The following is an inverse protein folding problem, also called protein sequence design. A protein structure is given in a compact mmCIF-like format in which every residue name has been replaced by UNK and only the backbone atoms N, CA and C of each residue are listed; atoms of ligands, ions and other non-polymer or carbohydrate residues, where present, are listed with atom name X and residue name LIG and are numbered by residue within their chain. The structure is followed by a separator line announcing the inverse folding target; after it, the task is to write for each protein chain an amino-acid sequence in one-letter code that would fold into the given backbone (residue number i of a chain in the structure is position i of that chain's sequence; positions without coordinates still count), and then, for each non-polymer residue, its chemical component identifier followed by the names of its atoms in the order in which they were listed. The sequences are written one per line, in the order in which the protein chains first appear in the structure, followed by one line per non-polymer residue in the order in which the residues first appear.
data_IF_414961427666
#
_entry.id   IF_414961427666
#
_cell.length_a   1.000
_cell.length_b   1.000
_cell.length_c   1.000
_cell.angle_alpha   90.00
_cell.angle_beta   90.00
_cell.angle_gamma   90.00
#
_symmetry.space_group_name_H-M   'P 1'
#
loop_
_entity.id
_entity.type
_entity.pdbx_description
1 polymer ?
#
# COMPACT_ATOMS: atom_id res chain seq x y z
N UNK A 1 14.72 25.44 1.50
CA UNK A 1 14.76 24.45 2.73
C UNK A 1 14.77 22.68 2.31
N UNK A 2 15.26 22.16 2.44
CA UNK A 2 14.74 20.42 1.87
C UNK A 2 15.01 19.14 3.20
N UNK A 3 13.93 18.50 3.11
CA UNK A 3 13.88 17.48 4.40
C UNK A 3 14.63 15.80 3.36
N UNK A 4 15.25 15.31 4.47
CA UNK A 4 15.93 14.09 3.85
C UNK A 4 15.67 13.14 4.90
N UNK A 5 15.19 12.08 4.51
CA UNK A 5 14.57 11.42 5.63
C UNK A 5 14.60 9.32 5.47
N UNK A 6 15.43 8.95 5.89
CA UNK A 6 15.50 7.76 5.89
C UNK A 6 14.03 6.65 6.58
N UNK A 7 13.64 6.09 6.58
CA UNK A 7 12.21 5.50 7.32
C UNK A 7 12.75 4.42 8.59
N UNK A 8 11.32 3.23 8.60
CA UNK A 8 11.69 2.38 9.38
C UNK A 8 13.16 1.26 9.49
N UNK A 9 14.21 1.89 8.43
CA UNK A 9 15.61 1.39 7.61
C UNK A 9 16.68 0.85 8.73
N UNK A 10 17.06 -0.22 9.21
CA UNK A 10 18.22 0.06 10.05
C UNK A 10 19.33 -0.07 8.99
N UNK A 11 20.58 0.83 9.00
CA UNK A 11 21.82 1.07 8.36
C UNK A 11 22.50 0.44 8.59
N UNK A 12 23.14 -0.50 7.70
CA UNK A 12 24.38 -1.34 7.97
C UNK A 12 25.56 -0.27 8.57
N UNK A 13 26.11 0.90 8.02
CA UNK A 13 26.48 1.85 8.85
C UNK A 13 26.18 3.26 8.42
N UNK A 14 25.66 3.45 8.93
CA UNK A 14 24.62 5.18 9.36
C UNK A 14 25.64 6.04 9.39
N UNK A 15 26.98 5.95 9.89
CA UNK A 15 27.77 7.09 9.76
C UNK A 15 28.70 7.22 8.70
N UNK A 16 28.89 6.70 7.96
CA UNK A 16 29.25 6.68 6.31
C UNK A 16 28.67 7.34 5.84
N UNK A 17 26.96 6.98 5.91
CA UNK A 17 25.76 7.37 4.91
C UNK A 17 25.53 8.99 5.09
N UNK A 18 25.55 9.11 6.61
CA UNK A 18 25.20 10.37 7.41
C UNK A 18 26.69 11.73 6.70
N UNK A 19 27.76 11.04 6.68
CA UNK A 19 28.72 11.88 5.97
C UNK A 19 28.61 12.35 4.49
N UNK A 20 28.29 10.94 3.65
CA UNK A 20 28.24 11.22 2.08
C UNK A 20 26.42 12.31 2.04
N UNK A 21 25.46 12.32 2.97
CA UNK A 21 24.77 13.16 2.97
C UNK A 21 24.95 14.29 3.37
N UNK A 22 25.46 14.67 4.31
CA UNK A 22 26.33 15.98 4.50
C UNK A 22 27.10 16.57 3.90
N UNK A 23 27.76 16.23 3.06
CA UNK A 23 28.82 15.95 2.26
C UNK A 23 28.45 16.58 1.46
N UNK A 24 27.06 16.03 0.46
CA UNK A 24 26.24 16.19 -0.56
C UNK A 24 25.87 17.14 -0.61
N UNK A 25 25.40 17.76 0.61
CA UNK A 25 24.36 18.83 0.86
C UNK A 25 25.32 20.47 0.95
N UNK A 26 26.76 19.98 1.51
CA UNK A 26 27.39 21.04 1.14
C UNK A 26 27.77 21.42 -0.10
N UNK A 27 28.59 20.31 -0.80
CA UNK A 27 28.95 20.45 -2.09
C UNK A 27 27.58 21.21 -2.88
N UNK A 28 26.51 20.71 -2.98
CA UNK A 28 25.41 21.51 -3.49
C UNK A 28 24.79 23.05 -3.11
N UNK A 29 25.64 22.88 -1.87
CA UNK A 29 25.22 24.40 -1.54
C UNK A 29 23.92 25.14 -0.83
N UNK A 30 23.17 24.07 0.00
CA UNK A 30 21.67 23.96 -0.16
C UNK A 30 21.60 23.93 1.07
N UNK A 31 20.28 24.60 2.12
CA UNK A 31 20.00 24.47 3.66
C UNK A 31 19.32 23.26 3.54
N UNK A 32 19.16 22.53 4.56
CA UNK A 32 18.78 20.96 4.51
C UNK A 32 18.59 20.99 6.16
N UNK A 33 16.88 20.08 6.13
CA UNK A 33 16.52 19.29 7.17
C UNK A 33 16.50 18.13 6.99
N UNK A 34 17.22 17.56 8.37
CA UNK A 34 18.03 15.97 8.47
C UNK A 34 16.88 15.63 9.63
N UNK A 35 15.73 14.18 9.21
CA UNK A 35 15.13 13.89 10.17
C UNK A 35 16.25 12.10 10.37
N UNK A 36 16.90 12.51 11.78
CA UNK A 36 17.88 11.28 11.95
C UNK A 36 16.51 10.08 11.34
N UNK A 37 15.56 9.81 12.32
CA UNK A 37 14.56 8.96 11.85
C UNK A 37 14.67 7.80 12.79
N UNK A 38 14.09 6.82 12.04
CA UNK A 38 14.23 5.43 13.02
C UNK A 38 15.04 4.62 11.76
N UNK A 39 16.23 5.19 10.80
CA UNK A 39 16.68 4.79 10.21
C UNK A 39 18.40 4.50 10.65
N UNK A 40 18.69 5.16 12.26
CA UNK A 40 19.95 5.72 12.68
C UNK A 40 21.39 6.77 12.16
N UNK A 41 20.57 7.66 11.28
CA UNK A 41 21.52 8.80 10.89
C UNK A 41 21.94 9.36 12.38
N UNK A 42 23.30 9.70 12.25
CA UNK A 42 24.02 10.28 13.26
C UNK A 42 23.91 11.29 13.85
N UNK A 43 22.64 11.77 14.78
CA UNK A 43 22.16 12.77 15.15
C UNK A 43 23.08 13.96 15.87
N UNK A 44 24.17 13.26 16.34
CA UNK A 44 25.27 13.74 16.82
C UNK A 44 26.20 14.57 15.47
N UNK A 45 26.36 13.98 14.39
CA UNK A 45 26.84 14.80 13.43
C UNK A 45 25.86 15.54 12.59
N UNK A 46 24.87 15.53 12.50
CA UNK A 46 23.81 15.71 12.14
C UNK A 46 23.58 17.33 12.25
N UNK A 47 24.23 17.75 14.06
CA UNK A 47 23.98 18.44 14.85
C UNK A 47 25.25 19.62 14.71
N UNK A 48 26.27 19.04 14.48
CA UNK A 48 27.10 19.39 14.50
C UNK A 48 27.71 20.02 13.21
N UNK A 49 26.78 19.93 12.01
CA UNK A 49 27.13 19.64 10.73
C UNK A 49 26.86 21.71 10.15
N UNK A 50 26.75 22.47 11.19
CA UNK A 50 26.86 23.76 11.16
C UNK A 50 25.02 24.64 10.58
N UNK A 51 25.11 25.77 10.77
CA UNK A 51 23.66 26.52 10.76
C UNK A 51 22.87 26.39 9.12
N UNK A 52 23.01 25.67 8.26
CA UNK A 52 22.57 25.23 7.31
C UNK A 52 21.94 24.03 6.71
N UNK A 53 22.12 23.30 8.11
CA UNK A 53 21.83 22.15 7.97
C UNK A 53 20.86 21.67 9.66
N UNK A 54 19.58 21.46 9.50
CA UNK A 54 18.42 21.52 10.68
C UNK A 54 18.40 20.17 11.05
N UNK A 55 18.57 19.43 12.27
CA UNK A 55 18.34 18.56 12.92
C UNK A 55 16.91 18.57 13.05
N UNK A 56 15.61 17.70 12.61
CA UNK A 56 14.57 17.72 12.85
C UNK A 56 14.15 15.92 13.56
N UNK A 57 13.22 16.66 14.48
CA UNK A 57 12.44 14.93 15.32
C UNK A 57 11.72 14.76 14.34
N UNK A 58 9.96 14.16 14.59
CA UNK A 58 9.00 13.89 13.75
C UNK A 58 8.17 15.36 13.68
N UNK A 59 7.66 14.96 12.25
CA UNK A 59 6.86 16.58 11.84
C UNK A 59 5.53 15.94 10.93
N UNK A 60 5.02 16.49 10.71
CA UNK A 60 3.91 15.59 10.12
C UNK A 60 4.63 15.89 8.52
N UNK A 61 4.84 15.05 7.71
CA UNK A 61 5.08 15.59 6.42
C UNK A 61 4.27 16.23 5.28
N UNK A 62 2.87 15.53 5.58
CA UNK A 62 2.06 16.69 4.66
C UNK A 62 1.97 18.18 4.87
N UNK A 63 2.15 18.64 5.93
CA UNK A 63 2.67 19.92 6.64
C UNK A 63 3.79 20.31 5.99
N UNK A 64 5.06 19.74 6.71
CA UNK A 64 6.23 20.24 6.09
C UNK A 64 7.00 20.18 4.48
N UNK A 65 6.56 19.23 3.78
CA UNK A 65 6.80 19.35 2.65
C UNK A 65 6.17 20.31 2.01
N UNK A 66 5.23 21.17 2.14
CA UNK A 66 4.62 22.20 1.25
C UNK A 66 5.87 23.45 1.65
N UNK A 67 6.95 23.22 2.23
CA UNK A 67 7.33 24.51 2.81
C UNK A 67 9.26 24.34 2.52
N UNK A 68 9.38 23.09 1.41
CA UNK A 68 10.51 22.64 1.47
C UNK A 68 10.35 22.55 -0.31
N UNK A 69 11.68 22.72 -0.79
CA UNK A 69 11.66 23.09 -2.29
C UNK A 69 12.32 21.71 -2.97
N UNK A 70 13.01 20.30 -2.08
CA UNK A 70 12.68 18.90 -2.70
C UNK A 70 13.17 18.04 -1.22
N UNK A 71 12.14 16.89 -1.49
CA UNK A 71 11.88 15.32 -0.34
C UNK A 71 13.14 14.61 -1.11
N UNK A 72 13.79 14.09 -0.31
CA UNK A 72 14.65 12.90 -0.61
C UNK A 72 14.32 11.90 0.52
N UNK A 73 14.06 10.63 0.21
CA UNK A 73 13.63 9.22 1.57
C UNK A 73 14.11 8.20 0.87
N UNK A 74 13.62 7.06 2.06
CA UNK A 74 14.20 5.81 1.57
C UNK A 74 13.70 4.70 0.11
N UNK A 75 12.08 6.02 -0.03
CA UNK A 75 11.35 5.06 -1.29
C UNK A 75 9.94 4.80 -0.68
N UNK A 76 9.59 4.73 0.76
CA UNK A 76 7.96 3.82 1.10
C UNK A 76 7.02 4.53 0.32
N UNK A 77 6.41 4.14 0.06
CA UNK A 77 4.98 4.57 -1.00
C UNK A 77 4.70 5.48 -0.64
N UNK A 78 3.69 5.79 1.19
CA UNK A 78 3.60 6.23 1.28
C UNK A 78 4.15 8.08 1.69
N UNK A 79 5.51 8.16 1.67
CA UNK A 79 6.24 9.58 2.05
C UNK A 79 6.42 9.76 0.14
N UNK A 80 6.74 8.78 -0.56
CA UNK A 80 6.82 8.99 -2.13
C UNK A 80 5.78 9.49 -2.36
N UNK A 81 4.51 9.35 -2.08
CA UNK A 81 3.43 10.07 -2.27
C UNK A 81 2.48 11.16 -1.70
N UNK A 82 3.27 11.82 -0.54
CA UNK A 82 2.92 12.64 -0.04
C UNK A 82 3.59 14.00 -0.35
N UNK A 83 5.23 13.47 -1.03
CA UNK A 83 6.46 14.40 -1.69
C UNK A 83 5.47 14.91 -2.96
N UNK A 84 5.06 13.96 -3.99
CA UNK A 84 4.43 14.05 -5.11
C UNK A 84 3.04 14.90 -5.32
N UNK A 85 2.18 14.73 -4.08
CA UNK A 85 0.95 15.65 -3.58
C UNK A 85 1.56 16.65 -3.59
N UNK A 86 2.25 17.43 -3.12
CA UNK A 86 3.18 18.80 -2.86
C UNK A 86 3.36 19.05 -4.02
N UNK A 87 3.78 18.30 -4.91
CA UNK A 87 4.56 18.99 -6.11
C UNK A 87 5.92 19.11 -5.83
N UNK A 88 6.29 18.19 -5.06
CA UNK A 88 7.80 18.21 -4.58
C UNK A 88 8.63 17.41 -5.74
N UNK A 89 9.97 17.72 -6.04
CA UNK A 89 10.76 16.85 -6.64
C UNK A 89 11.39 15.70 -5.43
N UNK A 90 11.43 14.53 -5.81
CA UNK A 90 12.11 13.77 -5.07
C UNK A 90 12.98 12.95 -5.03
N UNK A 91 13.82 12.70 -4.25
CA UNK A 91 14.88 11.98 -4.47
C UNK A 91 15.28 10.64 -3.81
N UNK A 92 15.21 9.46 -4.40
CA UNK A 92 15.11 8.49 -3.77
C UNK A 92 16.43 7.38 -3.28
N UNK A 93 16.39 7.09 -2.10
CA UNK A 93 17.58 6.06 -1.82
C UNK A 93 17.71 5.00 -1.89
N UNK A 94 17.19 4.14 -2.24
CA UNK A 94 16.29 2.63 -1.89
C UNK A 94 16.56 1.67 -1.02
N UNK A 95 16.45 0.69 -0.61
CA UNK A 95 17.39 -0.20 0.25
C UNK A 95 16.58 -1.60 -0.33
N UNK A 96 15.02 -1.52 -0.27
CA UNK A 96 14.47 -2.95 -0.27
C UNK A 96 12.91 -2.87 -1.24
N UNK A 97 12.33 -4.06 -1.12
CA UNK A 97 11.08 -3.92 -1.44
C UNK A 97 10.83 -3.06 -3.25
N UNK A 98 9.69 -2.32 -2.56
CA UNK A 98 8.95 -1.39 -4.01
C UNK A 98 9.73 0.26 -4.05
N UNK A 99 10.44 0.26 -3.04
CA UNK A 99 11.69 1.28 -3.39
C UNK A 99 12.06 1.69 -4.56
N UNK A 100 13.17 0.57 -4.68
CA UNK A 100 13.67 0.85 -6.60
C UNK A 100 12.93 0.90 -7.78
N UNK A 101 11.29 0.39 -7.65
CA UNK A 101 10.64 0.71 -8.80
C UNK A 101 9.89 2.46 -8.43
N UNK A 102 9.39 2.48 -7.23
CA UNK A 102 9.36 3.72 -6.85
C UNK A 102 10.10 5.39 -7.50
N UNK A 103 11.42 5.05 -7.17
CA UNK A 103 12.81 5.47 -7.61
C UNK A 103 13.38 5.72 -9.08
N UNK A 104 12.64 4.65 -9.41
CA UNK A 104 12.40 4.60 -11.31
C UNK A 104 11.44 4.84 -12.22
N UNK A 105 10.47 4.87 -11.57
CA UNK A 105 9.34 5.91 -11.75
C UNK A 105 9.16 7.29 -11.63
N UNK A 106 9.62 8.18 -10.56
CA UNK A 106 10.15 9.02 -10.65
C UNK A 106 10.98 9.85 -11.35
N UNK A 107 12.30 8.85 -11.86
CA UNK A 107 13.50 9.28 -13.01
C UNK A 107 12.96 8.95 -14.01
N UNK A 108 11.77 8.72 -14.68
CA UNK A 108 11.04 8.15 -16.13
C UNK A 108 10.57 9.73 -16.04
N UNK A 109 9.50 9.79 -15.17
CA UNK A 109 8.18 11.11 -15.34
C UNK A 109 9.18 12.40 -15.26
N UNK A 110 10.52 12.16 -14.85
CA UNK A 110 11.24 14.00 -15.04
C UNK A 110 10.96 14.28 -13.00
N UNK A 111 10.09 13.41 -12.44
CA UNK A 111 9.68 13.69 -10.80
C UNK A 111 10.86 14.09 -10.01
N UNK A 112 12.49 13.45 -10.31
CA UNK A 112 13.37 12.70 -9.54
C UNK A 112 14.49 12.59 -10.47
N UNK A 113 15.91 12.52 -9.79
CA UNK A 113 16.84 12.10 -10.31
C UNK A 113 16.59 10.97 -10.50
N UNK A 114 17.74 10.13 -11.27
CA UNK A 114 18.20 8.50 -11.26
C UNK A 114 18.69 7.95 -10.04
N UNK A 115 17.72 6.73 -9.81
CA UNK A 115 18.19 5.96 -8.10
C UNK A 115 19.46 6.30 -7.64
N UNK A 116 19.20 6.58 -6.49
CA UNK A 116 20.89 6.43 -5.77
C UNK A 116 21.23 5.04 -5.59
N UNK A 117 22.00 4.50 -5.21
CA UNK A 117 22.64 3.19 -4.69
C UNK A 117 22.90 3.58 -3.22
N UNK A 118 22.05 2.97 -2.41
CA UNK A 118 22.31 2.58 -1.06
C UNK A 118 23.83 2.33 -0.54
N UNK A 119 24.06 1.30 -1.17
CA UNK A 119 25.27 0.63 -0.38
C UNK A 119 26.36 1.63 -0.97
N UNK A 120 26.57 2.46 -1.84
CA UNK A 120 27.65 3.03 -2.39
C UNK A 120 27.29 4.88 -2.54
N UNK A 121 26.31 4.79 -1.70
CA UNK A 121 25.99 6.76 -1.22
C UNK A 121 27.72 7.13 -1.64
N UNK A 122 27.90 7.91 -2.51
CA UNK A 122 28.81 9.14 -2.20
C UNK A 122 28.52 10.67 -2.00
N UNK A 123 29.11 11.31 -1.43
CA UNK A 123 28.61 13.01 -1.51
C UNK A 123 28.58 13.53 -2.77
N UNK A 124 29.13 13.16 -3.87
CA UNK A 124 29.63 13.61 -4.98
C UNK A 124 27.65 13.33 -6.15
N UNK A 125 27.66 11.86 -5.94
CA UNK A 125 26.54 11.87 -6.74
C UNK A 125 25.12 11.97 -5.71
N UNK A 126 25.24 11.97 -4.40
CA UNK A 126 24.26 12.94 -4.00
C UNK A 126 24.12 14.73 -4.17
N UNK A 127 25.22 14.95 -4.57
CA UNK A 127 24.62 16.60 -4.63
C UNK A 127 24.49 16.69 -5.81
N UNK A 128 25.02 15.85 -7.09
CA UNK A 128 24.85 15.84 -8.70
C UNK A 128 22.64 15.53 -7.93
N UNK A 129 22.40 14.69 -7.28
CA UNK A 129 20.90 14.11 -7.09
C UNK A 129 20.28 15.51 -6.89
N UNK A 130 20.78 16.56 -6.05
CA UNK A 130 20.02 17.30 -5.07
C UNK A 130 20.27 18.59 -6.45
N UNK A 131 21.08 18.91 -7.17
CA UNK A 131 21.00 19.46 -8.32
C UNK A 131 20.16 19.58 -9.18
N UNK A 132 19.90 17.89 -9.97
CA UNK A 132 18.99 17.73 -10.95
C UNK A 132 17.47 17.75 -10.49
N UNK A 133 17.40 17.58 -9.29
CA UNK A 133 15.87 17.50 -8.57
C UNK A 133 15.44 18.88 -8.23
N UNK A 134 16.85 19.90 -8.42
CA UNK A 134 16.12 21.56 -8.15
C UNK A 134 16.21 22.01 -9.67
N UNK A 135 16.35 21.20 -10.45
CA UNK A 135 16.33 21.94 -11.88
C UNK A 135 15.06 22.39 -12.19
N UNK A 136 14.65 23.64 -13.25
CA UNK A 136 13.85 23.72 -13.19
C UNK A 136 12.67 22.96 -14.17
N UNK A 137 13.51 22.07 -15.31
CA UNK A 137 12.37 20.91 -15.51
C UNK A 137 11.58 20.05 -14.60
N UNK A 138 12.85 19.47 -13.36
CA UNK A 138 12.31 18.66 -12.09
C UNK A 138 11.14 19.07 -11.49
N UNK A 139 11.61 20.31 -11.59
CA UNK A 139 10.49 20.94 -10.71
C UNK A 139 9.06 21.62 -11.20
N UNK A 140 8.99 21.37 -12.62
CA UNK A 140 7.83 21.71 -13.11
C UNK A 140 7.32 19.93 -13.33
N UNK A 141 7.93 19.00 -13.66
CA UNK A 141 7.47 17.54 -13.91
C UNK A 141 6.95 16.99 -12.56
N UNK A 142 7.06 17.47 -11.34
CA UNK A 142 6.77 16.98 -9.86
C UNK A 142 5.52 17.90 -9.57
N UNK A 143 5.60 19.26 -9.85
CA UNK A 143 4.03 20.21 -10.16
C UNK A 143 2.87 19.39 -10.99
N UNK A 144 3.52 19.11 -12.07
CA UNK A 144 2.30 18.34 -12.70
C UNK A 144 1.97 17.37 -12.14
N UNK A 145 2.64 16.75 -12.12
CA UNK A 145 1.97 15.16 -11.28
C UNK A 145 1.41 15.13 -9.89
N UNK A 146 1.87 16.33 -8.73
CA UNK A 146 1.18 16.89 -7.65
C UNK A 146 -0.22 16.97 -8.25
N UNK A 147 -0.84 18.52 -9.10
CA UNK A 147 -1.59 19.02 -9.96
C UNK A 147 -2.55 17.52 -10.11
N UNK A 148 -2.38 16.10 -10.59
CA UNK A 148 -3.03 15.41 -11.30
C UNK A 148 -2.95 14.35 -9.90
N UNK A 149 -2.21 14.45 -8.78
CA UNK A 149 -2.86 13.20 -7.26
C UNK A 149 -4.04 14.37 -7.04
N UNK A 150 -3.57 15.91 -6.57
CA UNK A 150 -5.11 16.55 -6.00
C UNK A 150 -6.47 16.49 -6.79
N UNK A 151 -6.55 16.48 -7.83
CA UNK A 151 -7.44 16.28 -8.71
C UNK A 151 -8.40 14.45 -8.01
N UNK A 152 -7.65 13.77 -7.30
CA UNK A 152 -7.85 12.45 -7.49
C UNK A 152 -8.45 12.79 -5.76
N UNK A 153 -9.77 11.55 -5.52
CA UNK A 153 -9.92 10.91 -4.37
C UNK A 153 -9.63 9.71 -4.04
N UNK A 154 -8.52 8.94 -3.85
CA UNK A 154 -8.61 7.95 -3.76
C UNK A 154 -8.90 6.64 -2.86
N UNK A 155 -8.79 7.88 -1.38
CA UNK A 155 -10.30 7.46 -0.09
C UNK A 155 -10.95 6.46 -0.45
N UNK A 156 -12.01 8.07 -1.11
CA UNK A 156 -13.57 8.07 -1.57
C UNK A 156 -13.70 6.52 -2.32
N UNK A 157 -12.80 6.62 -3.28
CA UNK A 157 -12.95 5.76 -4.49
C UNK A 157 -12.56 4.17 -3.71
N UNK A 158 -11.89 4.02 -3.27
CA UNK A 158 -11.78 3.00 -2.38
C UNK A 158 -12.90 2.65 -1.28
N UNK A 159 -13.14 3.36 -0.69
CA UNK A 159 -14.54 2.97 0.45
C UNK A 159 -15.61 2.66 -0.89
N UNK A 160 -15.75 3.40 -1.86
CA UNK A 160 -16.54 3.06 -3.10
C UNK A 160 -16.92 1.58 -3.05
N UNK A 161 -15.69 1.54 -3.76
CA UNK A 161 -14.78 0.33 -4.53
C UNK A 161 -15.40 -1.21 -3.44
N UNK A 162 -15.41 -0.89 -2.09
CA UNK A 162 -15.46 -1.77 -1.12
C UNK A 162 -16.88 -2.24 -0.46
N UNK A 163 -18.11 -1.08 -0.82
CA UNK A 163 -19.18 -1.00 -0.60
C UNK A 163 -19.94 -1.85 -1.59
N UNK A 164 -19.35 -1.57 -2.60
CA UNK A 164 -19.87 -2.54 -3.72
C UNK A 164 -19.75 -3.21 -4.16
N UNK A 165 -18.82 -3.67 -3.72
CA UNK A 165 -18.30 -5.42 -3.39
C UNK A 165 -19.03 -6.10 -1.97
N UNK A 166 -19.51 -5.74 -1.66
CA UNK A 166 -20.02 -6.45 -0.34
C UNK A 166 -20.77 -7.46 -0.29
N UNK A 167 -20.83 -8.97 -0.35
CA UNK A 167 -22.09 -9.58 -0.46
C UNK A 167 -22.91 -9.67 0.13
N UNK A 168 -23.84 -7.98 0.64
CA UNK A 168 -24.62 -7.55 1.60
C UNK A 168 -25.91 -9.04 1.72
N UNK A 169 -26.28 -9.39 0.48
CA UNK A 169 -27.20 -10.47 0.62
C UNK A 169 -26.42 -11.47 1.88
N UNK A 170 -25.29 -11.88 1.81
CA UNK A 170 -24.42 -12.80 2.10
C UNK A 170 -24.60 -12.13 3.75
N UNK A 171 -24.51 -11.36 3.44
CA UNK A 171 -24.21 -10.78 5.46
C UNK A 171 -25.29 -10.65 6.13
N UNK A 172 -26.03 -10.52 5.45
CA UNK A 172 -27.03 -10.14 6.76
C UNK A 172 -28.10 -11.40 7.05
N UNK A 173 -28.77 -11.21 8.44
CA UNK A 173 -29.93 -11.90 8.41
C UNK A 173 -31.07 -12.56 8.11
N UNK A 174 -31.73 -14.01 7.77
CA UNK A 174 -32.43 -13.37 7.11
C UNK A 174 -34.00 -13.36 7.70
N UNK A 175 -33.92 -13.04 8.87
CA UNK A 175 -35.25 -12.97 10.46
C UNK A 175 -34.99 -11.46 10.38
N UNK A 176 -33.81 -10.96 10.05
CA UNK A 176 -33.77 -9.43 10.42
C UNK A 176 -32.66 -8.84 9.85
N UNK A 177 -32.96 -8.24 8.11
CA UNK A 177 -32.16 -8.29 7.32
C UNK A 177 -31.38 -6.85 7.53
N UNK A 178 -31.46 -5.93 8.55
CA UNK A 178 -31.28 -4.96 9.28
C UNK A 178 -29.74 -5.10 10.10
N UNK A 179 -29.81 -6.60 10.51
CA UNK A 179 -28.54 -6.94 11.51
C UNK A 179 -27.65 -8.06 10.45
N UNK A 180 -26.74 -7.97 10.89
CA UNK A 180 -25.45 -9.11 10.14
C UNK A 180 -25.64 -10.14 10.49
N UNK A 181 -25.58 -11.22 10.10
CA UNK A 181 -25.30 -12.42 10.32
C UNK A 181 -24.13 -13.21 11.20
N UNK A 182 -24.36 -13.42 12.20
CA UNK A 182 -23.53 -14.10 12.84
C UNK A 182 -23.06 -15.46 12.85
N UNK A 183 -23.91 -16.37 13.19
CA UNK A 183 -24.54 -18.04 12.95
C UNK A 183 -25.18 -18.30 11.70
N UNK A 184 -24.88 -19.67 11.34
CA UNK A 184 -25.63 -20.28 10.67
C UNK A 184 -26.33 -21.50 11.04
N UNK A 185 -27.29 -21.64 11.14
CA UNK A 185 -28.28 -22.86 11.83
C UNK A 185 -28.50 -23.93 10.33
N UNK A 186 -27.63 -24.95 10.71
CA UNK A 186 -28.29 -25.84 9.70
C UNK A 186 -29.07 -26.55 9.81
N UNK A 187 -30.00 -26.72 10.46
CA UNK A 187 -31.61 -27.56 10.98
C UNK A 187 -32.61 -26.89 10.00
N UNK A 188 -32.26 -24.98 10.32
CA UNK A 188 -33.57 -24.63 9.36
C UNK A 188 -32.36 -23.90 8.22
N UNK A 189 -31.22 -24.00 7.83
CA UNK A 189 -30.44 -23.71 6.92
C UNK A 189 -30.82 -21.62 6.77
N UNK A 190 -30.93 -21.73 8.30
CA UNK A 190 -31.11 -19.88 8.42
C UNK A 190 -29.66 -19.39 8.42
N UNK A 191 -29.68 -18.11 7.72
CA UNK A 191 -28.44 -17.07 8.34
C UNK A 191 -28.82 -16.43 9.51
N UNK A 192 -28.39 -15.94 10.76
CA UNK A 192 -28.96 -15.32 12.09
C UNK A 192 -28.32 -14.51 12.68
N UNK A 193 -28.44 -13.10 12.73
CA UNK A 193 -28.15 -12.59 13.33
C UNK A 193 -28.10 -12.90 15.43
N UNK A 194 -26.92 -12.33 15.47
CA UNK A 194 -26.78 -12.92 17.24
C UNK A 194 -27.89 -12.88 18.06
N UNK A 195 -28.84 -11.83 18.04
CA UNK A 195 -29.96 -11.68 18.37
C UNK A 195 -31.00 -12.39 18.16
N UNK A 196 -31.11 -12.56 16.81
CA UNK A 196 -32.01 -13.35 16.35
C UNK A 196 -31.83 -15.12 16.55
N UNK A 197 -29.97 -15.48 16.74
CA UNK A 197 -30.53 -16.47 17.51
C UNK A 197 -30.49 -16.86 19.07
N UNK A 198 -30.31 -15.89 19.69
CA UNK A 198 -30.68 -15.74 21.01
C UNK A 198 -32.59 -16.17 21.33
N UNK A 199 -32.97 -15.28 20.69
CA UNK A 199 -34.56 -15.24 20.75
C UNK A 199 -35.00 -16.58 20.63
N UNK A 200 -34.64 -17.05 19.44
CA UNK A 200 -35.18 -18.45 18.88
C UNK A 200 -34.44 -19.42 19.99
N UNK A 201 -33.68 -19.12 20.77
CA UNK A 201 -32.63 -20.34 21.89
C UNK A 201 -34.04 -20.15 22.69
N UNK A 202 -33.75 -18.71 23.20
CA UNK A 202 -34.90 -18.45 24.70
C UNK A 202 -36.26 -19.38 24.65
N UNK A 203 -36.48 -19.42 23.01
CA UNK A 203 -38.13 -20.11 23.01
C UNK A 203 -37.86 -21.50 22.67
N UNK A 204 -36.41 -22.06 22.76
CA UNK A 204 -36.61 -23.68 22.34
C UNK A 204 -36.88 -23.72 21.16
N UNK A 205 -36.54 -23.19 20.43
CA UNK A 205 -36.93 -23.26 18.46
C UNK A 205 -35.43 -23.66 18.43
N UNK A 206 -34.08 -23.57 18.30
CA UNK A 206 -32.84 -23.63 18.15
C UNK A 206 -31.95 -24.03 19.41
N UNK A 207 -30.56 -24.47 19.15
CA UNK A 207 -30.00 -24.83 20.11
C UNK A 207 -28.76 -23.96 19.72
N UNK A 208 -28.06 -23.08 20.86
CA UNK A 208 -27.14 -22.18 20.46
C UNK A 208 -25.77 -23.28 20.21
N UNK A 209 -25.46 -24.33 20.88
CA UNK A 209 -24.50 -25.37 20.98
C UNK A 209 -24.41 -26.16 18.96
N UNK A 210 -25.27 -26.07 18.73
CA UNK A 210 -25.48 -26.49 17.52
C UNK A 210 -25.24 -25.18 16.17
N UNK A 211 -25.01 -24.12 16.39
CA UNK A 211 -24.93 -23.19 15.33
C UNK A 211 -23.22 -23.36 15.33
N UNK A 212 -23.08 -22.54 13.83
CA UNK A 212 -22.00 -22.85 13.38
C UNK A 212 -21.43 -21.11 12.49
N UNK A 213 -20.60 -21.06 13.07
CA UNK A 213 -20.29 -19.62 12.77
C UNK A 213 -20.16 -19.05 11.35
N UNK A 214 -21.00 -17.87 11.05
CA UNK A 214 -21.56 -17.83 9.84
C UNK A 214 -20.32 -16.73 8.90
N UNK A 215 -19.15 -17.48 8.28
CA UNK A 215 -18.59 -16.29 7.13
C UNK A 215 -19.06 -15.97 5.85
N UNK A 216 -19.11 -15.08 6.13
CA UNK A 216 -19.91 -13.89 4.65
C UNK A 216 -19.41 -14.24 3.58
N UNK A 217 -17.53 -14.18 3.63
CA UNK A 217 -16.40 -14.38 2.90
C UNK A 217 -15.50 -15.05 3.33
N UNK A 218 -15.08 -15.72 2.86
CA UNK A 218 -13.81 -16.63 3.03
C UNK A 218 -12.36 -16.31 2.26
N UNK A 219 -11.87 -15.35 2.79
CA UNK A 219 -10.36 -15.73 1.92
C UNK A 219 -8.86 -16.09 2.61
N UNK A 220 -8.67 -17.34 1.44
CA UNK A 220 -7.27 -17.94 1.62
C UNK A 220 -6.16 -16.55 1.98
N UNK A 221 -5.89 -16.75 3.27
CA UNK A 221 -4.23 -15.92 3.47
C UNK A 221 -3.10 -16.47 3.29
N UNK A 222 -3.24 -17.74 2.82
CA UNK A 222 -2.12 -18.74 2.37
C UNK A 222 -2.29 -19.46 1.37
N UNK A 223 -2.55 -18.62 0.12
CA UNK A 223 -2.21 -18.50 -0.76
C UNK A 223 -0.74 -18.81 -1.31
N UNK A 224 -0.08 -19.79 -1.89
CA UNK A 224 1.05 -20.42 -2.16
C UNK A 224 1.60 -18.53 -3.20
N UNK A 225 3.18 -18.46 -2.76
CA UNK A 225 3.11 -17.21 -4.17
C UNK A 225 3.42 -17.50 -5.17
N UNK A 226 2.77 -17.37 -6.45
CA UNK A 226 2.66 -17.50 -7.68
C UNK A 226 3.80 -16.65 -8.59
N UNK A 227 4.85 -17.40 -9.25
CA UNK A 227 5.26 -16.36 -10.28
C UNK A 227 4.79 -15.34 -11.20
N UNK A 228 5.90 -14.22 -11.02
CA UNK A 228 5.22 -13.16 -11.78
C UNK A 228 5.04 -13.31 -12.92
N UNK A 229 4.75 -14.16 -13.57
CA UNK A 229 4.33 -14.67 -15.26
C UNK A 229 2.69 -15.56 -15.01
N UNK A 230 3.21 -15.93 -14.04
CA UNK A 230 1.59 -16.56 -13.42
C UNK A 230 0.58 -16.02 -12.97
N UNK A 231 1.08 -14.81 -12.04
CA UNK A 231 0.69 -13.88 -11.31
C UNK A 231 -0.12 -13.00 -11.96
N UNK A 232 0.49 -12.63 -13.29
CA UNK A 232 -0.28 -11.48 -13.91
C UNK A 232 -1.35 -12.37 -14.83
N UNK A 233 -0.84 -13.85 -15.28
CA UNK A 233 -2.34 -14.44 -16.24
C UNK A 233 -2.86 -14.69 -15.58
N UNK A 234 -3.25 -15.13 -14.95
CA UNK A 234 -4.35 -15.82 -13.80
C UNK A 234 -5.52 -14.38 -12.97
N UNK A 235 -4.97 -13.77 -12.92
CA UNK A 235 -6.08 -12.45 -12.11
C UNK A 235 -7.07 -12.02 -14.04
N UNK A 236 -5.97 -11.75 -15.37
CA UNK A 236 -6.70 -11.77 -16.39
C UNK A 236 -8.07 -12.49 -16.99
N UNK A 237 -7.56 -14.02 -16.75
CA UNK A 237 -8.39 -15.24 -16.93
C UNK A 237 -9.49 -15.34 -15.65
N UNK A 238 -8.99 -14.69 -14.56
CA UNK A 238 -10.81 -14.96 -13.47
C UNK A 238 -11.22 -13.64 -14.08
N UNK A 239 -10.50 -12.31 -14.09
CA UNK A 239 -11.43 -11.47 -14.72
C UNK A 239 -12.49 -11.60 -15.56
N UNK A 240 -11.37 -12.35 -16.84
CA UNK A 240 -12.46 -12.64 -17.89
C UNK A 240 -13.38 -13.60 -17.65
N UNK A 241 -13.17 -15.35 -16.70
CA UNK A 241 -14.31 -15.29 -16.42
C UNK A 241 -15.53 -15.01 -15.07
N UNK A 242 -15.38 -13.97 -14.39
CA UNK A 242 -16.20 -13.29 -14.22
C UNK A 242 -16.87 -12.26 -14.70
N UNK A 243 -16.52 -12.24 -16.26
CA UNK A 243 -17.23 -11.39 -17.05
C UNK A 243 -18.40 -12.29 -17.39
N UNK A 244 -17.22 -13.32 -18.07
CA UNK A 244 -18.21 -14.54 -18.64
C UNK A 244 -19.59 -15.15 -17.39
N UNK A 245 -19.29 -15.56 -16.74
CA UNK A 245 -20.36 -15.62 -15.40
C UNK A 245 -21.11 -14.24 -15.30
N UNK A 246 -21.03 -13.55 -15.20
CA UNK A 246 -21.70 -12.53 -15.58
C UNK A 246 -22.66 -12.09 -16.38
N UNK A 247 -22.50 -11.94 -17.59
CA UNK A 247 -23.14 -12.56 -19.04
C UNK A 247 -24.02 -13.46 -18.55
N UNK A 248 -23.62 -14.99 -18.57
CA UNK A 248 -24.46 -15.85 -18.31
C UNK A 248 -25.34 -15.80 -17.00
N UNK A 249 -25.06 -15.35 -16.23
CA UNK A 249 -25.97 -15.10 -15.09
C UNK A 249 -27.44 -13.78 -15.31
N UNK A 250 -27.40 -13.35 -16.29
CA UNK A 250 -28.35 -12.67 -17.12
C UNK A 250 -29.51 -13.33 -18.09
N UNK A 251 -29.00 -14.44 -18.16
CA UNK A 251 -29.79 -15.50 -19.21
C UNK A 251 -30.57 -16.87 -17.98
N UNK A 252 -30.35 -17.12 -17.23
CA UNK A 252 -31.34 -17.69 -16.12
C UNK A 252 -31.28 -18.14 -15.05
N UNK A 253 -32.30 -17.29 -14.72
CA UNK A 253 -32.84 -17.30 -13.24
C UNK A 253 -33.58 -18.29 -12.59
N UNK A 254 -33.10 -20.07 -12.60
CA UNK A 254 -33.24 -20.69 -11.47
C UNK A 254 -32.18 -21.72 -10.46
N UNK A 255 -32.48 -21.13 -9.24
CA UNK A 255 -31.60 -21.87 -8.05
C UNK A 255 -31.18 -23.00 -7.54
N UNK A 256 -32.22 -24.23 -8.38
CA UNK A 256 -32.20 -25.53 -8.24
C UNK A 256 -31.59 -26.55 -8.57
N UNK A 257 -30.34 -26.31 -9.14
CA UNK A 257 -29.30 -27.18 -9.88
C UNK A 257 -27.52 -26.19 -9.58
N UNK A 258 -27.65 -25.58 -8.29
CA UNK A 258 -26.53 -25.23 -7.89
C UNK A 258 -25.59 -25.95 -7.27
N UNK A 259 -25.25 -27.43 -7.43
CA UNK A 259 -24.34 -28.08 -6.94
C UNK A 259 -23.04 -28.00 -8.10
N UNK A 260 -22.14 -27.02 -8.34
CA UNK A 260 -21.19 -27.26 -8.73
C UNK A 260 -19.87 -27.66 -7.65
N UNK A 261 -19.16 -28.65 -8.03
CA UNK A 261 -18.09 -29.40 -7.38
C UNK A 261 -17.11 -28.40 -8.28
N UNK A 262 -16.65 -27.42 -6.85
CA UNK A 262 -14.90 -27.13 -7.06
C UNK A 262 -13.82 -27.99 -7.30
N UNK A 263 -13.82 -28.29 -8.72
CA UNK A 263 -12.66 -29.08 -9.24
C UNK A 263 -11.66 -28.31 -8.71
N UNK A 264 -11.34 -28.55 -7.60
CA UNK A 264 -10.08 -28.24 -7.52
C UNK A 264 -8.75 -28.65 -8.66
N UNK A 265 -8.78 -27.27 -9.74
CA UNK A 265 -7.35 -27.54 -10.23
C UNK A 265 -6.00 -27.67 -10.14
N UNK A 266 -5.64 -28.48 -9.35
CA UNK A 266 -4.37 -28.25 -8.47
C UNK A 266 -3.51 -29.19 -9.94
N UNK A 267 -2.77 -28.84 -10.60
CA UNK A 267 -1.77 -29.49 -11.44
C UNK A 267 -0.45 -29.64 -10.19
N UNK A 268 -0.54 -31.30 -10.30
CA UNK A 268 0.79 -31.74 -9.42
C UNK A 268 0.80 -32.39 -8.12
N UNK A 269 0.13 -34.02 -7.79
CA UNK A 269 0.57 -34.63 -7.05
C UNK A 269 0.24 -36.10 -7.34
N UNK A 270 0.86 -36.69 -8.12
CA UNK A 270 0.22 -38.36 -8.22
C UNK A 270 -0.15 -39.04 -7.40
N UNK A 271 -1.06 -39.69 -7.47
CA UNK A 271 -1.75 -40.77 -6.86
C UNK A 271 -0.77 -41.98 -6.36
N UNK A 272 -1.01 -42.69 -5.28
CA UNK A 272 -0.81 -43.60 -5.22
C UNK A 272 -1.87 -44.57 -4.59
N UNK A 273 -2.35 -45.41 -4.53
CA UNK A 273 -3.79 -46.10 -3.35
C UNK A 273 -3.74 -46.44 -2.37
#
# INVERSE_FOLDING_TARGET
MRTFRFGSIVLKDPQEMTKAILGGIAQAGVRAIVSPGWGGLDETMIKAAGEHVFALGNAPHDWLFQYVSAVCHHGGAGTTAVGLKCGKPTIIVPFFGDQPWWAAQLAQRGAGPEPLNSRNLTSEAFAVAIRVALSPGTIAAAQKIGKVINQEDGAKSGVESFHKHLPLLNMRCELDPKRVAVWYCPSHKLRLSAFSAQVLADRGEINMNKLMLHRSREYDTHAPSIDPISGTTLPMLRVANEVVRGVVKIGSSRPDKGVVKMATATVGGKCNT
#
